data_IF_188634883345
#
_entry.id   IF_188634883345
#
_cell.length_a   1.000
_cell.length_b   1.000
_cell.length_c   1.000
_cell.angle_alpha   90.00
_cell.angle_beta   90.00
_cell.angle_gamma   90.00
#
_symmetry.space_group_name_H-M   'P 1'
#
loop_
_entity.id
_entity.type
_entity.pdbx_description
1 polymer ?
#
# COMPACT_ATOMS: atom_id res chain seq x y z
N UNK A 1 -6.62 21.72 1.62
CA UNK A 1 -6.30 20.87 0.92
C UNK A 1 -6.92 19.67 1.71
N UNK A 2 -7.53 18.92 0.79
CA UNK A 2 -7.98 17.43 1.76
C UNK A 2 -6.83 16.49 1.62
N UNK A 3 -6.10 15.92 2.26
CA UNK A 3 -5.58 14.76 2.05
C UNK A 3 -5.27 13.24 2.44
N UNK A 4 -4.75 12.26 1.81
CA UNK A 4 -5.10 10.93 1.98
C UNK A 4 -3.60 10.53 2.36
N UNK A 5 -2.64 9.89 3.44
CA UNK A 5 -1.48 9.24 3.32
C UNK A 5 -1.90 7.68 2.93
N UNK A 6 -1.18 7.16 2.36
CA UNK A 6 -1.06 5.79 2.53
C UNK A 6 -0.24 5.43 3.11
N UNK A 7 -0.28 4.27 3.78
CA UNK A 7 1.11 3.63 4.53
C UNK A 7 1.37 2.51 3.99
N UNK A 8 2.29 1.88 3.49
CA UNK A 8 2.87 0.21 3.18
C UNK A 8 2.89 -0.11 4.36
N UNK A 9 2.44 -1.46 4.60
CA UNK A 9 2.84 -2.39 6.30
C UNK A 9 4.32 -2.86 6.12
N UNK A 10 4.45 -2.82 7.76
CA UNK A 10 5.45 -3.10 7.85
C UNK A 10 6.60 -4.94 7.36
N UNK A 11 7.77 -4.72 7.29
CA UNK A 11 8.14 -5.97 6.55
C UNK A 11 7.59 -7.16 7.20
N UNK A 12 7.70 -8.85 6.57
CA UNK A 12 7.35 -9.67 6.98
C UNK A 12 7.99 -10.89 6.72
N UNK A 13 8.75 -11.52 6.85
CA UNK A 13 9.18 -12.95 6.72
C UNK A 13 9.05 -13.29 5.21
N UNK A 14 8.17 -12.73 4.40
CA UNK A 14 7.75 -13.51 3.10
C UNK A 14 8.69 -12.34 2.29
N UNK A 15 8.59 -10.92 2.67
CA UNK A 15 9.21 -10.21 2.12
C UNK A 15 10.59 -9.69 2.50
N UNK A 16 11.31 -10.64 3.73
CA UNK A 16 12.77 -11.14 3.66
C UNK A 16 13.35 -12.13 2.81
N UNK A 17 12.55 -12.90 2.49
CA UNK A 17 12.61 -14.27 1.89
C UNK A 17 12.15 -13.62 0.15
N UNK A 18 11.75 -12.43 -0.32
CA UNK A 18 11.58 -12.41 -1.51
C UNK A 18 10.22 -12.92 -2.26
N UNK A 19 9.62 -13.74 -1.06
CA UNK A 19 8.31 -14.00 -1.63
C UNK A 19 7.41 -13.21 -2.35
N UNK A 20 6.45 -13.62 -3.43
CA UNK A 20 5.33 -12.90 -4.11
C UNK A 20 3.76 -13.02 -2.76
N UNK A 21 3.68 -12.55 -2.11
CA UNK A 21 2.91 -12.80 -1.10
C UNK A 21 0.66 -12.89 -1.11
N UNK A 22 0.51 -11.53 -2.48
CA UNK A 22 -0.92 -11.58 -2.52
C UNK A 22 -1.28 -11.32 -1.48
N UNK A 23 -2.80 -12.08 -1.31
CA UNK A 23 -3.38 -11.91 0.03
C UNK A 23 -3.37 -13.57 1.06
N UNK A 24 -2.12 -14.21 0.76
CA UNK A 24 -1.42 -14.70 2.00
C UNK A 24 -1.48 -13.79 3.30
N UNK A 25 -2.30 -14.48 4.31
CA UNK A 25 -2.10 -13.58 5.61
C UNK A 25 -1.12 -14.13 6.85
N UNK A 26 -0.15 -13.11 6.63
CA UNK A 26 1.07 -13.04 7.49
C UNK A 26 0.95 -11.45 8.36
N UNK A 27 1.83 -11.62 9.50
CA UNK A 27 1.73 -10.59 10.23
C UNK A 27 3.36 -10.06 9.99
N UNK A 28 3.61 -9.09 10.49
CA UNK A 28 4.72 -7.67 10.38
C UNK A 28 6.24 -8.95 11.29
N UNK A 29 6.86 -9.05 10.71
CA UNK A 29 8.49 -9.04 11.60
C UNK A 29 8.33 -8.36 13.07
N UNK A 30 8.68 -9.06 14.14
CA UNK A 30 8.82 -8.62 15.35
C UNK A 30 9.39 -7.15 15.57
N UNK A 31 10.59 -7.40 15.05
CA UNK A 31 11.95 -5.73 14.76
C UNK A 31 10.92 -4.79 13.95
N UNK A 32 10.09 -4.75 13.70
CA UNK A 32 9.16 -4.17 12.42
C UNK A 32 8.36 -3.30 13.06
N UNK A 33 7.64 -3.85 14.19
CA UNK A 33 6.76 -3.36 15.12
C UNK A 33 7.21 -1.67 15.79
N UNK A 34 8.31 -1.33 15.46
CA UNK A 34 9.60 0.01 15.82
C UNK A 34 8.82 1.53 14.91
N UNK A 35 9.00 0.01 13.58
CA UNK A 35 9.16 1.16 12.22
C UNK A 35 7.67 1.80 12.32
N UNK A 36 6.42 0.38 12.69
CA UNK A 36 4.94 0.82 12.85
C UNK A 36 5.12 2.08 13.77
N UNK A 37 5.47 2.16 14.89
CA UNK A 37 5.49 3.08 15.91
C UNK A 37 5.88 4.52 15.22
N UNK A 38 7.16 4.40 14.85
CA UNK A 38 7.88 5.72 13.94
C UNK A 38 7.00 6.44 13.03
N UNK A 39 5.94 5.51 12.46
CA UNK A 39 5.04 5.49 11.31
C UNK A 39 3.75 6.88 12.00
N UNK A 40 3.08 5.98 13.23
CA UNK A 40 2.23 6.62 14.03
C UNK A 40 2.62 7.97 14.61
N UNK A 41 4.03 7.58 15.00
CA UNK A 41 4.19 8.99 15.87
C UNK A 41 4.61 10.37 15.02
N UNK A 42 4.32 10.10 13.55
CA UNK A 42 4.54 11.10 12.20
C UNK A 42 3.32 11.80 12.34
N UNK A 43 2.02 10.12 11.87
CA UNK A 43 0.83 10.86 11.78
C UNK A 43 -0.15 11.06 12.44
N UNK A 44 0.10 11.12 13.94
CA UNK A 44 -0.54 11.25 15.36
C UNK A 44 -0.61 12.81 15.67
N UNK A 45 0.07 13.21 14.45
CA UNK A 45 -0.06 14.78 14.84
C UNK A 45 -0.84 15.30 13.71
N UNK A 46 -0.95 14.77 12.45
CA UNK A 46 -2.14 15.11 11.33
C UNK A 46 -3.58 15.61 12.10
N UNK A 47 -4.60 16.16 11.74
CA UNK A 47 -5.90 16.15 11.97
C UNK A 47 -6.80 14.73 11.47
N UNK A 48 -6.63 13.71 11.58
CA UNK A 48 -6.78 12.45 11.25
C UNK A 48 -8.63 12.51 11.46
N UNK A 49 -9.06 12.32 10.63
CA UNK A 49 -10.82 12.16 10.34
C UNK A 49 -10.71 10.45 10.31
N UNK A 50 -10.35 9.76 9.27
CA UNK A 50 -10.31 8.57 9.04
C UNK A 50 -9.40 8.14 9.15
N UNK A 51 -9.39 6.51 9.65
CA UNK A 51 -8.52 5.61 9.98
C UNK A 51 -8.77 4.15 9.66
N UNK A 52 -8.16 3.76 8.16
CA UNK A 52 -8.77 3.06 7.25
C UNK A 52 -7.33 1.83 7.14
N UNK A 53 -7.73 0.48 6.80
CA UNK A 53 -6.74 -0.54 7.07
C UNK A 53 -7.09 -1.76 5.99
N UNK A 54 -6.60 -2.04 5.17
CA UNK A 54 -6.59 -3.19 4.60
C UNK A 54 -7.24 -4.18 5.90
N UNK A 55 -7.56 -5.54 5.34
CA UNK A 55 -8.21 -6.33 6.08
C UNK A 55 -7.20 -7.40 6.57
N UNK A 56 -6.01 -7.37 5.78
CA UNK A 56 -4.84 -8.34 6.01
C UNK A 56 -4.26 -7.82 7.27
N UNK A 57 -3.53 -8.85 8.08
CA UNK A 57 -2.83 -9.17 8.80
C UNK A 57 -1.61 -7.95 9.02
N UNK A 58 -0.75 -7.55 8.67
CA UNK A 58 0.56 -7.02 8.18
C UNK A 58 -0.13 -5.57 8.21
N UNK A 59 -1.01 -4.93 7.61
CA UNK A 59 -1.51 -3.79 7.49
C UNK A 59 -2.32 -3.33 8.44
N UNK A 60 -3.22 -4.28 9.47
CA UNK A 60 -3.87 -4.14 10.65
C UNK A 60 -2.77 -3.68 11.74
N UNK A 61 -1.55 -4.55 11.88
CA UNK A 61 -0.38 -4.49 12.66
C UNK A 61 0.28 -3.43 12.80
N UNK A 62 0.40 -2.81 11.41
CA UNK A 62 1.29 -1.39 11.16
C UNK A 62 0.18 -0.39 11.61
N UNK A 63 -1.26 -0.73 11.45
CA UNK A 63 -2.14 0.58 11.48
C UNK A 63 -2.15 0.41 13.39
N UNK A 64 -1.67 -0.48 13.58
CA UNK A 64 -2.40 -0.62 15.96
C UNK A 64 -1.27 0.35 16.18
N UNK A 65 0.00 0.96 16.00
CA UNK A 65 0.11 2.14 17.25
C UNK A 65 -0.66 3.19 16.79
N UNK A 66 -0.91 3.78 15.60
CA UNK A 66 -1.71 4.75 15.79
C UNK A 66 -3.04 4.85 16.13
N UNK A 67 -3.67 4.20 15.53
CA UNK A 67 -5.14 3.07 16.64
C UNK A 67 -4.97 3.47 17.56
N UNK A 68 -3.89 3.10 18.76
CA UNK A 68 -4.04 3.36 19.82
C UNK A 68 -3.73 4.68 20.37
N UNK A 69 -2.86 5.74 19.82
CA UNK A 69 -2.74 6.81 19.93
C UNK A 69 -3.89 7.50 19.83
N UNK A 70 -4.68 7.61 18.67
CA UNK A 70 -6.25 8.04 18.39
C UNK A 70 -7.00 7.70 19.29
N UNK A 71 -6.88 6.11 20.05
CA UNK A 71 -7.95 6.32 20.66
C UNK A 71 -9.09 5.37 19.65
N UNK A 72 -8.78 4.69 18.07
CA UNK A 72 -9.48 4.27 17.83
C UNK A 72 -9.27 3.09 16.81
N UNK A 73 -10.54 2.36 16.23
CA UNK A 73 -10.00 1.36 15.61
C UNK A 73 -10.10 1.49 14.16
N UNK A 74 -9.06 1.25 13.46
CA UNK A 74 -9.15 1.06 11.67
C UNK A 74 -10.40 1.10 11.40
N UNK A 75 -11.16 1.20 10.52
CA UNK A 75 -12.02 0.79 9.40
C UNK A 75 -11.69 0.02 8.16
N UNK A 76 -11.70 -1.24 8.13
CA UNK A 76 -11.48 -2.38 7.38
C UNK A 76 -12.10 -1.84 5.82
N UNK A 77 -11.42 -2.09 5.11
CA UNK A 77 -11.36 -1.82 3.69
C UNK A 77 -10.81 -2.76 2.86
N UNK A 78 -11.63 -3.64 1.84
CA UNK A 78 -10.78 -5.11 1.01
C UNK A 78 -10.78 -4.09 -0.30
N UNK A 79 -10.94 -3.11 -0.65
CA UNK A 79 -10.49 -2.13 -1.65
C UNK A 79 -9.35 -1.45 -1.89
N UNK A 80 -8.40 -1.75 -0.23
CA UNK A 80 -7.27 -1.51 -0.16
C UNK A 80 -6.14 -2.82 0.05
N UNK A 81 -6.68 -4.06 0.02
CA UNK A 81 -6.24 -5.04 0.21
C UNK A 81 -5.15 -5.13 -1.17
N UNK A 82 -3.91 -5.90 -0.89
CA UNK A 82 -2.85 -6.44 -1.75
C UNK A 82 -3.29 -7.31 -3.20
N UNK A 83 -3.15 -6.83 -4.28
CA UNK A 83 -2.82 -7.35 -5.53
C UNK A 83 -2.83 -8.98 -5.31
N UNK A 84 -4.46 -9.55 -5.53
CA UNK A 84 -4.57 -10.91 -5.99
C UNK A 84 -3.67 -11.42 -6.79
N UNK A 85 -2.72 -12.17 -6.78
CA UNK A 85 -1.52 -12.62 -7.53
C UNK A 85 -1.76 -13.97 -8.22
N UNK A 86 -2.67 -14.95 -7.80
CA UNK A 86 -3.14 -16.21 -8.01
C UNK A 86 -2.04 -16.94 -7.38
N UNK A 87 -1.88 -18.03 -8.18
CA UNK A 87 -0.94 -19.56 -8.22
C UNK A 87 0.62 -18.95 -8.08
N UNK A 88 1.04 -17.39 -7.92
CA UNK A 88 2.18 -17.46 -8.06
C UNK A 88 2.22 -16.90 -6.35
N UNK A 89 1.16 -17.09 -5.38
CA UNK A 89 1.01 -16.98 -4.11
C UNK A 89 2.06 -17.70 -3.64
N UNK A 90 3.44 -17.70 -2.56
CA UNK A 90 4.26 -18.27 -1.48
C UNK A 90 5.25 -17.99 -2.48
N UNK A 91 5.71 -17.91 -4.02
CA UNK A 91 7.00 -18.56 -4.99
C UNK A 91 7.63 -17.01 -4.73
N UNK A 92 8.94 -17.11 -5.03
CA UNK A 92 9.63 -16.25 -5.00
C UNK A 92 10.23 -15.96 -6.74
N UNK A 93 10.54 -14.88 -6.91
CA UNK A 93 10.76 -14.35 -8.50
C UNK A 93 11.51 -15.42 -8.86
N UNK A 94 12.76 -16.23 -8.71
CA UNK A 94 13.23 -16.89 -9.24
C UNK A 94 12.51 -18.13 -9.08
N UNK A 95 11.64 -18.59 -8.68
CA UNK A 95 11.03 -19.88 -8.80
C UNK A 95 9.72 -19.69 -9.56
N UNK A 96 9.23 -18.06 -9.94
CA UNK A 96 8.32 -18.03 -11.21
C UNK A 96 8.80 -18.23 -12.20
N UNK A 97 10.04 -17.38 -12.32
CA UNK A 97 10.26 -17.15 -13.58
C UNK A 97 10.93 -18.98 -14.22
N UNK A 98 10.96 -19.81 -13.27
CA UNK A 98 11.63 -21.34 -13.65
C UNK A 98 9.93 -22.09 -14.13
N UNK A 99 8.97 -21.62 -13.19
CA UNK A 99 7.58 -22.35 -13.07
C UNK A 99 6.93 -22.03 -14.44
N UNK A 100 6.84 -20.28 -14.74
CA UNK A 100 6.13 -19.45 -15.85
C UNK A 100 7.02 -18.62 -16.28
N UNK A 101 7.79 -19.37 -17.43
CA UNK A 101 8.63 -18.33 -17.99
C UNK A 101 8.11 -17.28 -18.89
N UNK A 102 7.05 -17.71 -19.21
CA UNK A 102 6.13 -16.64 -20.43
C UNK A 102 5.69 -15.30 -19.55
N UNK A 103 4.80 -16.35 -18.79
CA UNK A 103 3.86 -15.67 -17.80
C UNK A 103 5.11 -14.50 -16.78
N UNK A 104 6.21 -14.83 -16.39
CA UNK A 104 7.16 -13.70 -15.71
C UNK A 104 7.97 -13.02 -16.81
N UNK A 105 8.31 -13.21 -18.07
CA UNK A 105 8.80 -12.50 -19.12
C UNK A 105 7.49 -11.75 -19.22
N UNK A 106 6.21 -11.64 -19.21
CA UNK A 106 5.28 -10.59 -19.58
C UNK A 106 5.25 -9.86 -18.71
N UNK A 107 5.07 -10.41 -17.42
CA UNK A 107 5.48 -9.56 -16.19
C UNK A 107 6.43 -8.85 -15.74
N UNK A 108 7.28 -8.57 -16.45
CA UNK A 108 8.49 -7.84 -16.68
C UNK A 108 8.51 -6.79 -17.45
N UNK A 109 8.59 -7.03 -19.07
CA UNK A 109 7.69 -6.67 -19.86
C UNK A 109 6.64 -5.28 -19.71
N UNK A 110 5.63 -6.21 -19.52
CA UNK A 110 4.46 -4.66 -19.46
C UNK A 110 3.37 -5.79 -18.73
N UNK A 111 3.82 -5.93 -17.16
CA UNK A 111 2.53 -6.13 -16.03
C UNK A 111 1.35 -5.61 -16.56
N UNK A 112 0.91 -4.30 -16.51
CA UNK A 112 -0.61 -4.10 -16.76
C UNK A 112 -1.18 -5.20 -18.23
N UNK A 113 -0.45 -5.73 -18.80
CA UNK A 113 -1.29 -6.65 -20.53
C UNK A 113 -0.91 -8.08 -19.65
N UNK A 114 -0.87 -8.40 -18.30
CA UNK A 114 -0.38 -9.85 -17.91
C UNK A 114 -2.20 -10.44 -17.03
N UNK A 115 -2.60 -11.08 -18.02
CA UNK A 115 -3.78 -12.04 -17.82
C UNK A 115 -3.19 -12.85 -17.26
N UNK A 116 -3.75 -13.76 -15.83
CA UNK A 116 -3.29 -14.94 -15.44
C UNK A 116 -4.40 -15.36 -14.49
N UNK A 117 -5.32 -16.72 -14.55
CA UNK A 117 -5.76 -17.18 -13.77
C UNK A 117 -5.96 -17.02 -12.21
N UNK A 118 -7.15 -16.36 -11.72
CA UNK A 118 -6.70 -16.07 -10.53
C UNK A 118 -6.29 -14.74 -9.71
N UNK A 119 -5.78 -14.47 -10.59
CA UNK A 119 -4.98 -13.16 -10.52
C UNK A 119 -5.68 -11.79 -11.14
N UNK A 120 -5.26 -10.58 -9.87
CA UNK A 120 -6.13 -9.46 -10.36
C UNK A 120 -5.39 -8.73 -11.63
N UNK A 121 -6.30 -8.08 -12.20
CA UNK A 121 -5.16 -7.56 -13.32
C UNK A 121 -4.89 -6.33 -12.45
N UNK A 122 -3.83 -5.25 -13.20
CA UNK A 122 -3.82 -4.23 -12.85
C UNK A 122 -4.64 -2.93 -12.84
N UNK A 123 -5.72 -3.02 -14.17
CA UNK A 123 -6.31 -2.02 -14.24
C UNK A 123 -7.84 -2.53 -13.29
N UNK A 124 -8.43 -3.86 -13.05
CA UNK A 124 -9.28 -4.12 -12.03
C UNK A 124 -8.80 -3.32 -10.37
N UNK A 125 -7.37 -3.43 -10.16
CA UNK A 125 -6.63 -2.78 -9.35
C UNK A 125 -6.91 -1.20 -8.86
N UNK A 126 -6.25 -0.76 -9.71
CA UNK A 126 -6.74 0.76 -10.48
C UNK A 126 -7.93 1.31 -10.32
N UNK A 127 -8.92 0.42 -10.79
CA UNK A 127 -10.54 1.10 -10.47
C UNK A 127 -11.03 0.88 -9.14
N UNK A 128 -10.53 -0.16 -8.56
CA UNK A 128 -11.20 -0.43 -6.81
C UNK A 128 -10.33 0.69 -6.03
N UNK A 129 -9.31 0.52 -6.26
CA UNK A 129 -8.40 1.65 -5.68
C UNK A 129 -9.00 3.32 -5.64
N UNK A 130 -9.24 3.35 -7.06
CA UNK A 130 -9.50 4.86 -7.41
C UNK A 130 -11.04 4.75 -6.84
N UNK A 131 -12.47 3.99 -7.05
CA UNK A 131 -13.12 3.88 -6.71
C UNK A 131 -13.46 4.48 -4.86
N UNK A 132 -12.18 3.68 -4.24
CA UNK A 132 -11.52 4.20 -2.60
C UNK A 132 -11.69 5.01 -2.55
N UNK A 133 -10.55 5.89 -2.75
CA UNK A 133 -9.95 7.68 -2.72
C UNK A 133 -11.00 7.90 -3.16
N UNK A 134 -11.64 8.04 -4.11
CA UNK A 134 -13.19 8.87 -4.57
C UNK A 134 -14.05 9.18 -3.50
N UNK A 135 -14.45 8.26 -2.75
CA UNK A 135 -15.24 8.04 -1.88
C UNK A 135 -14.46 8.68 -0.44
N UNK A 136 -13.33 8.16 0.02
CA UNK A 136 -13.28 9.21 1.02
C UNK A 136 -12.44 10.77 0.96
N UNK A 137 -12.28 10.67 -0.75
CA UNK A 137 -12.34 12.43 -1.19
C UNK A 137 -13.39 13.06 -1.11
N UNK A 138 -14.61 12.22 -1.17
CA UNK A 138 -16.36 12.60 -0.86
C UNK A 138 -16.25 13.30 0.60
N UNK A 139 -15.93 12.27 1.39
CA UNK A 139 -16.46 12.19 2.79
C UNK A 139 -15.53 13.40 3.80
N UNK A 140 -13.91 13.71 3.32
CA UNK A 140 -13.13 14.58 3.84
C UNK A 140 -13.86 15.88 4.12
N UNK A 141 -13.68 16.69 4.47
CA UNK A 141 -13.57 17.92 5.11
C UNK A 141 -11.93 18.81 4.37
N UNK A 142 -12.28 19.82 4.55
CA UNK A 142 -11.19 20.62 4.09
C UNK A 142 -10.33 20.85 5.51
N UNK A 143 -8.76 20.51 5.43
CA UNK A 143 -7.76 20.75 6.03
C UNK A 143 -7.80 19.54 7.24
N UNK A 144 -8.78 18.42 6.93
CA UNK A 144 -8.49 16.88 7.48
C UNK A 144 -8.06 15.53 6.70
N UNK A 145 -7.78 14.99 6.95
CA UNK A 145 -7.08 14.05 6.68
C UNK A 145 -7.49 12.57 6.66
N UNK A 146 -7.15 11.92 5.77
CA UNK A 146 -7.71 10.42 6.20
C UNK A 146 -5.88 9.75 6.33
N UNK A 147 -5.53 8.54 6.72
CA UNK A 147 -4.57 7.41 6.89
C UNK A 147 -5.35 6.19 6.50
N UNK A 148 -4.34 5.78 5.50
CA UNK A 148 -4.74 4.19 5.09
C UNK A 148 -3.72 3.36 5.21
N UNK A 149 -4.36 2.38 5.93
CA UNK A 149 -2.43 1.61 6.00
C UNK A 149 -2.56 0.24 4.61
N UNK A 150 -1.68 0.19 4.00
CA UNK A 150 -2.23 -1.09 3.10
C UNK A 150 -1.15 -1.60 2.18
N UNK A 151 -0.52 -1.94 0.87
CA UNK A 151 0.17 -2.67 0.21
C UNK A 151 1.18 -1.81 -0.70
N UNK A 152 1.74 -2.49 -1.10
CA UNK A 152 2.77 -1.94 -2.36
C UNK A 152 1.73 -1.75 -3.87
N UNK A 153 0.80 -2.71 -3.98
CA UNK A 153 0.44 -2.34 -5.36
C UNK A 153 -0.48 -1.30 -5.39
N UNK A 154 -1.15 -1.33 -4.18
CA UNK A 154 -2.41 -0.50 -3.50
C UNK A 154 -1.68 0.86 -3.83
N UNK A 155 -0.44 1.53 -3.33
CA UNK A 155 -0.21 2.58 -3.06
C UNK A 155 0.28 3.23 -4.58
N UNK A 156 1.24 2.19 -5.58
CA UNK A 156 1.10 2.50 -6.74
C UNK A 156 0.06 2.98 -7.67
N UNK A 157 -1.11 1.98 -7.77
CA UNK A 157 -2.54 2.57 -7.86
C UNK A 157 -3.24 3.65 -7.64
N UNK A 158 -2.63 4.19 -6.22
CA UNK A 158 -2.90 5.46 -5.61
C UNK A 158 -2.27 6.48 -6.19
N UNK A 159 -0.94 6.40 -6.72
CA UNK A 159 -0.07 7.54 -7.52
C UNK A 159 -0.48 7.55 -8.82
N UNK A 160 -1.20 6.40 -9.45
CA UNK A 160 -1.46 6.57 -10.58
C UNK A 160 -2.89 7.01 -10.77
N UNK A 161 -3.82 7.28 -10.01
CA UNK A 161 -5.23 8.07 -9.36
C UNK A 161 -4.66 9.37 -9.41
N UNK A 162 -3.47 9.98 -8.95
CA UNK A 162 -3.50 11.23 -8.40
C UNK A 162 -2.48 11.93 -9.65
N UNK A 163 -1.76 11.15 -10.41
CA UNK A 163 -1.22 11.51 -11.84
C UNK A 163 -2.55 11.60 -13.24
N UNK A 164 -3.58 10.98 -12.58
CA UNK A 164 -4.10 10.78 -14.04
C UNK A 164 -3.90 9.72 -14.91
N UNK A 165 -3.00 8.76 -14.39
CA UNK A 165 -1.85 7.58 -15.23
C UNK A 165 -2.72 6.25 -15.09
N UNK A 166 -2.67 5.40 -16.12
CA UNK A 166 -3.26 4.18 -16.52
C UNK A 166 -2.40 2.90 -15.32
N UNK A 167 -2.12 2.02 -15.38
CA UNK A 167 -1.61 0.83 -14.87
C UNK A 167 -0.20 0.33 -15.22
N UNK A 168 0.24 1.11 -16.39
CA UNK A 168 1.99 1.30 -17.35
C UNK A 168 2.28 1.82 -16.13
N UNK A 169 1.38 2.89 -15.04
CA UNK A 169 3.10 3.70 -14.24
C UNK A 169 3.51 2.53 -13.43
N UNK A 170 2.66 1.20 -13.02
CA UNK A 170 2.79 0.58 -12.02
C UNK A 170 4.49 0.49 -11.48
N UNK A 171 5.13 -0.11 -12.66
CA UNK A 171 6.93 -0.29 -12.22
C UNK A 171 7.51 1.42 -12.04
N UNK A 172 7.75 2.15 -12.37
CA UNK A 172 7.57 3.16 -12.28
C UNK A 172 7.57 4.32 -10.83
N UNK A 173 7.17 3.45 -9.87
CA UNK A 173 6.86 3.79 -8.22
C UNK A 173 7.90 2.93 -7.29
N UNK A 174 8.62 3.23 -6.41
CA UNK A 174 8.85 2.38 -5.93
C UNK A 174 8.24 2.77 -4.48
N UNK A 175 8.44 1.73 -3.22
CA UNK A 175 7.05 1.75 -2.13
C UNK A 175 8.23 1.24 -0.88
N UNK A 176 8.76 1.66 -0.15
CA UNK A 176 9.39 0.60 0.62
C UNK A 176 8.43 0.45 2.01
N UNK A 177 8.75 -0.85 2.78
CA UNK A 177 7.71 -0.83 3.51
C UNK A 177 8.15 0.84 4.91
N UNK A 178 6.65 0.49 5.71
CA UNK A 178 6.58 1.64 6.63
C UNK A 178 6.82 2.61 5.88
N UNK A 179 6.54 2.97 4.58
CA UNK A 179 7.48 4.54 3.99
C UNK A 179 5.69 4.93 3.84
N UNK A 180 5.56 6.01 3.72
CA UNK A 180 4.56 6.91 3.84
C UNK A 180 4.61 7.52 2.36
N UNK A 181 2.80 7.62 1.73
CA UNK A 181 3.07 8.18 0.32
C UNK A 181 1.14 9.27 0.32
N UNK A 182 1.52 10.44 0.18
CA UNK A 182 0.69 11.37 0.62
C UNK A 182 0.18 11.65 -1.14
N UNK A 183 -1.26 11.25 -1.02
CA UNK A 183 -2.14 12.05 -2.35
C UNK A 183 -2.84 13.28 -2.13
N UNK A 184 -3.48 14.06 -2.58
CA UNK A 184 -4.50 14.97 -2.13
C UNK A 184 -5.22 15.25 -3.21
N UNK A 185 -6.07 16.71 -2.74
CA UNK A 185 -7.36 17.13 -3.91
C UNK A 185 -7.32 18.42 -3.18
N UNK A 186 -7.04 19.48 -4.40
CA UNK A 186 -7.49 20.70 -4.26
C UNK A 186 -8.09 21.71 -5.60
N UNK A 187 -9.42 21.89 -5.11
CA UNK A 187 -9.69 22.52 -6.24
C UNK A 187 -10.46 21.52 -7.15
N UNK A 188 -10.44 20.41 -6.11
CA UNK A 188 -10.87 19.49 -7.47
C UNK A 188 -9.98 18.42 -8.31
N UNK A 189 -9.00 19.29 -8.34
CA UNK A 189 -7.61 18.86 -9.28
C UNK A 189 -6.98 17.49 -8.20
N UNK A 190 -6.59 16.42 -8.45
CA UNK A 190 -5.78 15.20 -7.57
C UNK A 190 -4.17 15.62 -8.15
N UNK A 191 -3.31 15.35 -6.92
CA UNK A 191 -2.33 15.35 -7.18
C UNK A 191 -1.43 14.58 -6.23
N UNK A 192 -0.41 14.20 -6.69
CA UNK A 192 0.94 13.46 -5.61
C UNK A 192 1.39 14.87 -4.88
N UNK A 193 1.29 14.67 -3.54
CA UNK A 193 2.02 15.37 -3.04
C UNK A 193 3.25 15.09 -2.26
N UNK A 194 3.33 13.83 -2.00
CA UNK A 194 4.98 13.26 -1.48
C UNK A 194 4.85 11.70 -2.32
N UNK A 195 5.57 11.06 -2.26
CA UNK A 195 6.19 9.56 -2.69
C UNK A 195 7.20 8.94 -1.76
N UNK A 196 6.74 7.61 -1.27
CA UNK A 196 7.72 6.68 -0.39
C UNK A 196 8.82 7.51 0.74
N UNK A 197 8.30 8.31 1.44
CA UNK A 197 8.57 8.88 2.29
C UNK A 197 9.37 8.19 3.18
N UNK A 198 10.48 7.83 3.75
CA UNK A 198 10.88 6.93 5.11
C UNK A 198 11.52 7.36 5.93
N UNK A 199 12.13 9.21 6.09
CA UNK A 199 12.93 9.48 6.80
C UNK A 199 12.32 9.19 8.64
N UNK A 200 11.48 8.87 8.57
CA UNK A 200 10.53 8.58 9.99
C UNK A 200 11.83 7.13 10.59
N UNK A 201 11.59 6.26 9.75
CA UNK A 201 12.54 5.13 10.01
C UNK A 201 14.06 5.29 10.27
N UNK A 202 14.45 6.64 9.96
CA UNK A 202 16.47 6.83 9.98
C UNK A 202 16.43 6.54 11.34
N UNK A 203 18.01 6.08 11.46
CA UNK A 203 18.19 5.77 12.94
C UNK A 203 17.29 4.70 13.88
N UNK A 204 16.76 3.75 13.60
CA UNK A 204 16.05 3.32 13.63
C UNK A 204 16.72 1.45 13.04
N UNK A 205 17.36 0.56 13.96
CA UNK A 205 18.19 -0.48 13.75
C UNK A 205 17.36 -1.37 12.66
N UNK A 206 16.92 -1.53 12.12
CA UNK A 206 16.10 -2.28 10.87
C UNK A 206 16.89 -3.37 10.81
N UNK A 207 16.55 -4.54 10.84
CA UNK A 207 17.74 -5.62 9.83
C UNK A 207 17.39 -5.66 8.50
N UNK A 208 18.49 -5.52 7.82
CA UNK A 208 18.23 -5.73 6.18
C UNK A 208 17.43 -6.88 5.92
#
# INVERSE_FOLDING_TARGET
MRRVYLVRHGRTGSNRERRTMGWLDEGIEPGWVRAAAAVAGVLAQEPVDWLVSSPLARAVQTAAPLAALLSRQPIVDDRFGELRVGHWEGYTEDEIAERWPEHWQRWRSEPHALELEGRETLAVLNARVASALDELFADLVDGRVAVVFTHDAVVRAAVAWALGAGPELYRHVEVANCSITTVGVVAGVRRLVRTNENAHLEGLALEP
#
